data_IF_966246492439
#
_entry.id   IF_966246492439
#
_cell.length_a   1.000
_cell.length_b   1.000
_cell.length_c   1.000
_cell.angle_alpha   90.00
_cell.angle_beta   90.00
_cell.angle_gamma   90.00
#
_symmetry.space_group_name_H-M   'P 1'
#
loop_
_entity.id
_entity.type
_entity.pdbx_description
1 polymer ?
#
# COMPACT_ATOMS: atom_id res chain seq x y z
N UNK A 1 27.02 19.73 0.01
CA UNK A 1 26.61 18.99 0.50
C UNK A 1 26.41 20.16 1.81
N UNK A 2 24.66 20.09 2.05
CA UNK A 2 25.08 21.05 3.46
C UNK A 2 25.01 20.11 4.50
N UNK A 3 26.09 20.13 5.41
CA UNK A 3 26.11 19.47 6.68
C UNK A 3 25.10 19.72 8.32
N UNK A 4 24.32 18.84 8.37
CA UNK A 4 23.92 19.21 9.97
C UNK A 4 22.06 18.85 9.30
N UNK A 5 21.71 18.29 8.17
CA UNK A 5 20.16 17.82 7.75
C UNK A 5 20.26 16.38 8.25
N UNK A 6 19.62 15.39 9.36
CA UNK A 6 19.27 14.29 9.20
C UNK A 6 18.64 13.97 7.91
N UNK A 7 19.41 12.91 6.97
CA UNK A 7 18.76 12.21 6.16
C UNK A 7 17.60 12.00 5.86
N UNK A 8 16.73 12.89 4.74
CA UNK A 8 15.36 12.33 4.89
C UNK A 8 15.06 10.83 4.76
N UNK A 9 14.41 10.05 5.92
CA UNK A 9 13.90 8.54 5.21
C UNK A 9 13.76 8.63 3.87
N UNK A 10 13.79 7.89 2.78
CA UNK A 10 12.55 8.10 1.11
C UNK A 10 12.11 6.37 1.46
N UNK A 11 11.12 6.25 0.93
CA UNK A 11 11.09 5.12 0.29
C UNK A 11 10.62 5.42 -1.27
N UNK A 12 10.88 4.10 -2.05
CA UNK A 12 10.60 4.26 -3.53
C UNK A 12 10.43 3.11 -3.66
N UNK A 13 9.07 2.85 -4.61
CA UNK A 13 8.11 2.44 -4.95
C UNK A 13 7.48 2.38 -6.40
N UNK A 14 7.77 1.01 -6.64
CA UNK A 14 7.35 0.80 -8.56
C UNK A 14 6.22 1.26 -8.69
N UNK A 15 6.60 2.41 -9.89
CA UNK A 15 5.44 3.00 -10.58
C UNK A 15 4.76 2.04 -11.03
N UNK A 16 4.87 1.02 -12.22
CA UNK A 16 3.87 0.10 -12.31
C UNK A 16 3.59 -1.20 -12.26
N UNK A 17 3.22 -1.01 -11.30
CA UNK A 17 2.76 -2.29 -10.08
C UNK A 17 1.00 -2.08 -9.26
N UNK A 18 0.39 -2.91 -9.26
CA UNK A 18 -0.95 -3.15 -8.99
C UNK A 18 -0.89 -1.97 -7.81
N UNK A 19 -1.82 -1.45 -7.27
CA UNK A 19 -1.72 -0.24 -6.28
C UNK A 19 -2.65 -1.04 -4.89
N UNK A 20 -2.72 -2.47 -4.91
CA UNK A 20 -2.89 -3.23 -3.76
C UNK A 20 -1.51 -3.66 -2.72
N UNK A 21 -0.50 -3.94 -4.24
CA UNK A 21 0.90 -4.01 -3.81
C UNK A 21 1.81 -2.81 -3.32
N UNK A 22 1.85 -1.42 -4.27
CA UNK A 22 2.44 -0.42 -3.56
C UNK A 22 1.50 -0.40 -2.33
N UNK A 23 0.40 -0.64 -1.82
CA UNK A 23 -0.07 -0.03 -0.39
C UNK A 23 0.92 -1.03 0.55
N UNK A 24 0.73 -2.60 0.71
CA UNK A 24 1.58 -3.31 0.80
C UNK A 24 3.04 -3.29 1.44
N UNK A 25 4.15 -2.53 0.27
CA UNK A 25 5.39 -2.73 -0.02
C UNK A 25 5.33 -1.15 0.92
N UNK A 26 4.71 -0.25 0.98
CA UNK A 26 4.65 0.93 1.58
C UNK A 26 4.97 0.67 3.18
N UNK A 27 3.77 0.07 3.20
CA UNK A 27 3.18 -0.20 4.86
C UNK A 27 4.71 -0.82 5.33
N UNK A 28 5.23 -2.09 4.79
CA UNK A 28 6.00 -2.63 4.87
C UNK A 28 7.75 -2.47 5.43
N UNK A 29 8.09 -0.93 4.33
CA UNK A 29 9.22 -0.37 4.69
C UNK A 29 8.86 0.80 5.89
N UNK A 30 7.20 1.52 6.13
CA UNK A 30 7.22 1.87 7.22
C UNK A 30 7.15 1.03 8.19
N UNK A 31 7.24 -0.24 8.14
CA UNK A 31 7.34 -0.99 9.30
C UNK A 31 9.21 -1.05 10.00
N UNK A 32 9.76 -1.13 8.41
CA UNK A 32 11.35 -0.96 9.08
C UNK A 32 11.77 0.40 9.51
N UNK A 33 10.92 1.50 9.25
CA UNK A 33 11.30 2.98 10.09
C UNK A 33 10.97 3.01 10.88
N UNK A 34 9.80 2.53 11.75
CA UNK A 34 8.62 2.50 13.13
C UNK A 34 9.15 1.61 13.80
N UNK A 35 9.35 0.67 13.70
CA UNK A 35 9.83 -0.69 14.38
C UNK A 35 10.87 -0.78 14.76
N UNK A 36 11.62 -1.20 15.98
CA UNK A 36 13.09 -1.64 16.46
C UNK A 36 12.90 -2.81 16.55
N UNK A 37 13.44 -4.03 15.85
CA UNK A 37 13.49 -5.22 15.78
C UNK A 37 15.17 -5.46 17.16
N UNK A 38 14.57 -6.40 17.51
CA UNK A 38 16.03 -6.90 18.01
C UNK A 38 16.79 -7.83 17.85
N UNK A 39 17.93 -7.93 18.21
CA UNK A 39 18.55 -8.74 17.14
C UNK A 39 18.42 -10.16 17.24
N UNK A 40 17.62 -10.63 18.05
CA UNK A 40 16.32 -12.17 17.90
C UNK A 40 15.15 -12.28 16.88
N UNK A 41 14.82 -11.05 16.34
CA UNK A 41 13.76 -11.46 15.19
C UNK A 41 14.45 -11.28 14.13
N UNK A 42 13.43 -12.05 13.28
CA UNK A 42 13.09 -11.59 11.50
C UNK A 42 12.62 -9.99 11.23
N UNK A 43 13.91 -8.79 11.08
CA UNK A 43 13.17 -7.66 10.58
C UNK A 43 12.49 -8.07 9.53
N UNK A 44 12.72 -8.91 8.35
CA UNK A 44 12.06 -8.72 7.24
C UNK A 44 10.31 -9.77 7.75
N UNK A 45 10.49 -10.34 8.50
CA UNK A 45 9.57 -11.09 8.79
C UNK A 45 8.17 -10.12 9.67
N UNK A 46 8.63 -9.52 10.64
CA UNK A 46 8.60 -8.49 11.62
C UNK A 46 7.84 -7.41 10.74
N UNK A 47 7.98 -6.67 9.47
CA UNK A 47 7.53 -5.85 8.90
C UNK A 47 6.86 -6.30 8.12
N UNK A 48 7.01 -7.23 7.40
CA UNK A 48 5.50 -8.46 6.90
C UNK A 48 4.42 -7.92 7.61
N UNK A 49 4.42 -8.94 9.35
CA UNK A 49 3.75 -8.64 9.94
C UNK A 49 2.89 -7.33 10.37
N UNK A 50 3.81 -6.51 10.28
CA UNK A 50 3.39 -4.88 10.55
C UNK A 50 2.59 -4.40 9.76
N UNK A 51 2.98 -5.01 8.01
CA UNK A 51 2.07 -4.47 6.86
C UNK A 51 0.46 -4.80 7.32
N UNK A 52 0.69 -6.20 7.18
CA UNK A 52 -0.41 -7.06 7.44
C UNK A 52 -1.03 -6.24 8.49
N UNK A 53 -0.80 -6.51 9.62
CA UNK A 53 -1.46 -5.87 10.60
C UNK A 53 -2.05 -4.31 10.56
N UNK A 54 -0.96 -3.40 10.12
CA UNK A 54 -1.29 -2.13 9.72
C UNK A 54 -2.26 -2.13 8.50
N UNK A 55 -2.57 -2.82 7.43
CA UNK A 55 -3.67 -2.34 6.49
C UNK A 55 -4.74 -3.43 6.90
N UNK A 56 -4.48 -4.27 8.02
CA UNK A 56 -5.89 -5.26 7.97
C UNK A 56 -5.82 -5.41 9.60
N UNK A 57 -6.59 -4.27 10.39
CA UNK A 57 -6.93 -4.94 12.08
C UNK A 57 -7.65 -5.85 12.12
N UNK A 58 -7.19 -6.43 13.32
CA UNK A 58 -6.83 -7.46 13.58
C UNK A 58 -8.71 -8.09 13.84
N UNK A 59 -9.16 -7.27 14.95
CA UNK A 59 -11.03 -6.77 15.30
C UNK A 59 -11.52 -6.82 13.81
N UNK A 60 -11.04 -5.85 13.41
CA UNK A 60 -12.00 -5.45 11.93
C UNK A 60 -11.83 -7.14 10.90
N UNK A 61 -10.71 -7.41 10.99
CA UNK A 61 -11.31 -8.91 9.94
C UNK A 61 -11.15 -9.94 10.64
N UNK A 62 -11.52 -10.05 12.05
CA UNK A 62 -12.25 -11.29 12.97
C UNK A 62 -13.85 -10.70 12.88
N UNK A 63 -13.96 -9.57 12.35
CA UNK A 63 -15.43 -9.02 12.47
C UNK A 63 -16.30 -9.41 11.00
N UNK A 64 -15.20 -9.22 10.22
CA UNK A 64 -15.49 -9.08 8.27
C UNK A 64 -14.98 -11.13 8.17
N UNK A 65 -14.24 -11.81 8.98
CA UNK A 65 -14.31 -13.53 8.50
C UNK A 65 -14.34 -14.56 9.54
N UNK A 66 -15.00 -13.72 10.23
CA UNK A 66 -14.56 -14.68 11.54
C UNK A 66 -13.49 -15.10 12.29
N UNK A 67 -13.97 -15.69 13.84
CA UNK A 67 -12.50 -15.61 14.81
C UNK A 67 -11.69 -16.95 14.64
N UNK A 68 -12.76 -18.07 13.63
CA UNK A 68 -12.09 -19.63 13.13
C UNK A 68 -12.67 -20.14 12.12
N UNK A 69 -12.29 -20.64 11.18
CA UNK A 69 -12.68 -21.03 10.11
C UNK A 69 -11.77 -22.44 9.64
N UNK A 70 -12.11 -23.24 9.06
CA UNK A 70 -12.03 -24.51 8.01
C UNK A 70 -11.22 -24.09 6.86
N UNK A 71 -12.11 -23.26 6.17
CA UNK A 71 -11.61 -22.91 4.76
C UNK A 71 -12.60 -21.49 4.80
N UNK A 72 -11.59 -21.05 4.18
CA UNK A 72 -12.14 -19.74 3.02
C UNK A 72 -11.88 -19.86 1.69
N UNK A 73 -13.24 -19.39 0.98
CA UNK A 73 -13.77 -19.88 -0.44
C UNK A 73 -12.65 -18.57 -1.24
N UNK A 74 -12.87 -18.64 -2.60
CA UNK A 74 -11.55 -18.21 -3.19
C UNK A 74 -12.74 -16.64 -3.55
N UNK A 75 -14.07 -16.69 -3.44
CA UNK A 75 -15.03 -15.83 -3.73
C UNK A 75 -15.51 -14.57 -2.48
N UNK A 76 -14.96 -15.40 -1.39
CA UNK A 76 -15.14 -14.93 -0.09
C UNK A 76 -13.31 -13.54 -0.30
N UNK A 77 -12.88 -14.36 -0.72
CA UNK A 77 -11.61 -13.77 -0.66
C UNK A 77 -11.70 -12.29 -1.53
N UNK A 78 -11.83 -12.51 -2.36
CA UNK A 78 -12.14 -11.56 -3.42
C UNK A 78 -13.34 -10.64 -3.03
N UNK A 79 -14.09 -10.65 -2.44
CA UNK A 79 -15.00 -9.62 -1.71
C UNK A 79 -14.36 -8.97 -1.11
N UNK A 80 -13.44 -9.67 0.26
CA UNK A 80 -12.24 -8.86 1.55
C UNK A 80 -11.57 -8.35 0.71
N UNK A 81 -11.02 -8.48 -0.90
CA UNK A 81 -9.66 -7.74 -1.06
C UNK A 81 -10.21 -6.66 -1.17
N UNK A 82 -11.70 -6.50 -2.12
CA UNK A 82 -12.24 -5.28 -2.54
C UNK A 82 -12.07 -3.71 -1.47
N UNK A 83 -12.47 -4.92 -0.34
CA UNK A 83 -12.90 -3.44 0.99
C UNK A 83 -11.42 -3.36 1.51
N UNK A 84 -10.19 -4.18 1.66
CA UNK A 84 -9.68 -3.65 2.19
C UNK A 84 -8.09 -3.26 1.67
N UNK A 85 -7.99 -3.39 -0.01
CA UNK A 85 -7.55 -3.28 -1.17
C UNK A 85 -6.35 -3.74 -0.85
N UNK A 86 -5.95 -4.91 -0.12
CA UNK A 86 -5.08 -5.47 -0.57
C UNK A 86 -4.87 -6.80 -1.69
N UNK A 87 -3.63 -7.41 -1.83
CA UNK A 87 -3.55 -8.88 -2.16
C UNK A 87 -4.52 -9.98 -1.59
N UNK A 88 -5.25 -10.89 -2.43
CA UNK A 88 -5.84 -12.18 -1.68
C UNK A 88 -4.90 -12.85 -0.88
N UNK A 89 -3.33 -12.75 -0.94
CA UNK A 89 -1.93 -13.45 -0.70
C UNK A 89 -1.98 -12.97 0.70
N UNK A 90 -2.01 -11.41 0.93
CA UNK A 90 -1.93 -10.82 2.12
C UNK A 90 -2.90 -10.84 3.45
N UNK A 91 -4.19 -11.16 2.65
CA UNK A 91 -5.66 -11.62 3.14
C UNK A 91 -4.96 -13.03 4.03
N UNK A 92 -4.89 -14.39 3.27
CA UNK A 92 -4.44 -15.13 3.54
C UNK A 92 -3.46 -15.59 4.67
N UNK A 93 -2.30 -14.63 4.35
CA UNK A 93 -1.14 -14.53 5.43
C UNK A 93 -1.81 -14.08 6.63
N UNK A 94 -2.60 -13.27 6.57
CA UNK A 94 -3.38 -12.23 7.77
C UNK A 94 -4.07 -12.99 8.03
N UNK A 95 -4.79 -13.98 8.09
CA UNK A 95 -6.05 -15.00 8.86
C UNK A 95 -5.02 -15.77 9.13
N UNK A 96 -4.07 -16.39 8.75
CA UNK A 96 -3.14 -17.83 9.24
C UNK A 96 -2.51 -16.63 10.96
N UNK A 97 -1.71 -14.80 10.50
CA UNK A 97 -1.30 -14.98 11.65
C UNK A 97 -2.19 -14.64 12.40
N UNK A 98 -3.25 -14.58 12.22
CA UNK A 98 -4.24 -14.55 13.32
C UNK A 98 -5.27 -15.77 13.94
N UNK A 99 -4.93 -16.59 13.42
CA UNK A 99 -5.07 -18.19 13.64
C UNK A 99 -6.57 -18.34 13.34
N UNK A 100 -7.00 -17.74 12.47
CA UNK A 100 -8.31 -17.66 11.75
C UNK A 100 -8.56 -18.81 10.83
N UNK A 101 -7.36 -19.20 10.36
CA UNK A 101 -7.29 -20.38 9.39
C UNK A 101 -6.24 -20.77 10.12
N UNK A 102 -6.27 -22.52 10.16
CA UNK A 102 -4.60 -22.75 10.12
C UNK A 102 -3.40 -22.88 8.87
N UNK A 103 -2.40 -23.87 9.32
CA UNK A 103 -1.74 -23.97 8.19
C UNK A 103 -2.12 -25.08 7.02
N UNK A 104 -2.98 -25.80 6.98
CA UNK A 104 -3.77 -26.52 6.27
C UNK A 104 -4.46 -26.02 4.98
N UNK A 105 -5.26 -25.25 5.69
CA UNK A 105 -6.24 -24.53 5.00
C UNK A 105 -5.66 -23.17 4.38
N UNK A 106 -4.65 -22.67 4.45
CA UNK A 106 -3.55 -21.73 4.34
C UNK A 106 -2.96 -22.73 2.98
N UNK A 107 -2.32 -23.66 3.07
CA UNK A 107 -1.48 -24.40 2.32
C UNK A 107 -2.37 -24.39 0.66
N UNK A 108 -3.87 -25.06 1.50
CA UNK A 108 -4.66 -25.25 -0.11
C UNK A 108 -5.09 -23.91 -0.70
N UNK A 109 -5.25 -23.00 0.01
CA UNK A 109 -5.44 -21.71 -0.86
C UNK A 109 -4.23 -21.13 -1.60
N UNK A 110 -3.17 -21.57 -1.13
CA UNK A 110 -1.67 -21.26 -1.60
C UNK A 110 -1.58 -22.07 -2.72
N UNK A 111 -1.69 -23.21 -2.94
CA UNK A 111 -2.23 -24.08 -3.60
C UNK A 111 -2.89 -23.65 -4.89
N UNK A 112 -4.39 -23.10 -4.50
CA UNK A 112 -5.26 -22.82 -5.42
C UNK A 112 -4.44 -21.28 -5.87
N UNK A 113 -3.86 -20.66 -5.54
CA UNK A 113 -3.08 -19.28 -5.91
C UNK A 113 -2.19 -19.94 -6.81
N UNK A 114 -0.72 -20.26 -6.84
CA UNK A 114 -0.38 -20.81 -7.27
C UNK A 114 -0.89 -21.92 -9.09
N UNK A 115 -2.01 -22.34 -8.75
CA UNK A 115 -2.53 -23.24 -9.95
C UNK A 115 -3.22 -22.16 -10.72
N UNK A 116 -3.95 -20.77 -9.85
CA UNK A 116 -4.57 -19.96 -10.98
C UNK A 116 -3.40 -18.65 -11.60
N UNK A 117 -2.29 -18.95 -11.01
CA UNK A 117 -0.77 -17.74 -11.62
C UNK A 117 -0.75 -16.96 -10.65
N UNK A 118 -1.73 -16.57 -9.91
CA UNK A 118 -1.63 -15.29 -9.01
C UNK A 118 -0.31 -15.00 -8.14
N UNK A 119 0.46 -16.04 -8.17
CA UNK A 119 1.68 -15.72 -7.56
C UNK A 119 3.15 -15.52 -7.98
N UNK A 120 2.84 -15.54 -9.57
CA UNK A 120 3.58 -14.58 -10.35
C UNK A 120 3.30 -13.42 -11.43
N UNK A 121 4.65 -12.23 -11.34
CA UNK A 121 4.06 -11.09 -12.10
C UNK A 121 3.02 -12.06 -14.08
N UNK A 122 1.96 -11.17 -14.25
CA UNK A 122 1.32 -9.98 -13.78
C UNK A 122 0.58 -9.94 -12.68
N UNK A 123 0.84 -11.01 -11.70
CA UNK A 123 -0.33 -10.95 -10.55
C UNK A 123 -1.72 -10.88 -10.92
N UNK A 124 -2.24 -11.39 -11.80
CA UNK A 124 -3.89 -11.33 -12.60
C UNK A 124 -4.67 -11.80 -11.27
N UNK A 125 -4.73 -11.60 -9.98
CA UNK A 125 -5.80 -11.86 -9.59
C UNK A 125 -7.56 -10.78 -9.52
N UNK A 126 -8.35 -11.74 -9.68
CA UNK A 126 -9.49 -10.93 -9.57
C UNK A 126 -9.49 -9.40 -8.82
N UNK A 127 -10.37 -8.82 -8.85
CA UNK A 127 -10.62 -6.95 -8.63
C UNK A 127 -8.96 -6.35 -8.21
N UNK A 128 -7.87 -6.66 -9.35
CA UNK A 128 -6.85 -6.14 -9.03
C UNK A 128 -6.93 -4.35 -9.12
N UNK A 129 -6.42 -3.59 -8.55
CA UNK A 129 -6.45 -2.07 -8.46
C UNK A 129 -5.14 -1.86 -9.62
N UNK A 130 -6.06 -1.25 -10.48
CA UNK A 130 -4.38 -0.62 -11.24
C UNK A 130 -3.63 0.58 -10.69
N UNK A 131 -2.67 0.45 -11.48
CA UNK A 131 -1.34 1.13 -11.26
C UNK A 131 -1.84 2.67 -10.70
N UNK A 132 -2.21 3.18 -11.67
CA UNK A 132 -2.68 4.51 -11.84
C UNK A 132 -3.67 4.89 -10.69
N UNK A 133 -4.43 3.49 -9.89
CA UNK A 133 -5.43 4.04 -8.88
C UNK A 133 -5.15 4.98 -7.85
N UNK A 134 -3.96 4.40 -7.45
CA UNK A 134 -3.26 5.82 -6.24
C UNK A 134 -2.21 6.43 -6.60
N UNK A 135 -1.86 7.48 -6.72
CA UNK A 135 -1.06 8.56 -7.27
C UNK A 135 -0.39 9.69 -6.11
N UNK A 136 0.90 9.79 -5.61
CA UNK A 136 1.24 10.63 -4.44
C UNK A 136 0.74 12.11 -5.03
N UNK A 137 -0.23 12.42 -4.35
CA UNK A 137 -0.51 14.09 -4.38
C UNK A 137 -0.49 14.65 -3.45
N UNK A 138 0.69 14.40 -2.39
CA UNK A 138 1.26 15.36 -1.38
C UNK A 138 2.15 16.45 -1.57
N UNK A 139 2.69 16.26 -2.61
CA UNK A 139 3.99 17.58 -3.06
C UNK A 139 3.04 18.75 -4.10
N UNK A 140 2.47 18.05 -4.93
CA UNK A 140 1.29 18.79 -5.52
C UNK A 140 0.40 19.61 -5.10
N UNK A 141 -0.18 19.16 -3.88
CA UNK A 141 -0.81 19.72 -3.00
C UNK A 141 0.50 20.68 -2.01
N UNK A 142 1.28 20.64 -1.57
CA UNK A 142 2.51 21.56 -1.13
C UNK A 142 2.75 22.54 -2.06
N UNK A 143 2.74 22.40 -3.66
CA UNK A 143 2.83 23.43 -3.79
C UNK A 143 2.21 24.58 -4.47
N UNK A 144 1.08 24.13 -4.85
CA UNK A 144 0.02 24.94 -4.24
C UNK A 144 -0.54 25.68 -2.95
N UNK A 145 -0.39 25.14 -2.01
CA UNK A 145 -0.21 25.51 -1.04
C UNK A 145 0.54 26.84 -0.29
N UNK A 146 1.80 26.54 -1.02
CA UNK A 146 3.25 27.29 -0.82
C UNK A 146 2.86 28.46 -1.85
N UNK A 147 2.18 28.65 -2.89
CA UNK A 147 1.53 29.54 -3.97
C UNK A 147 0.54 30.37 -3.74
N UNK A 148 -0.37 29.64 -3.06
CA UNK A 148 -1.24 30.67 -2.23
C UNK A 148 -0.32 31.31 -0.72
N UNK A 149 -0.04 31.01 -0.72
CA UNK A 149 0.86 31.57 0.99
C UNK A 149 2.07 32.72 0.16
N UNK A 150 2.06 32.79 -1.06
CA UNK A 150 3.35 33.76 -1.36
C UNK A 150 4.36 33.43 -1.30
N UNK A 151 4.74 31.82 -0.91
CA UNK A 151 6.33 31.42 -0.21
C UNK A 151 6.61 31.15 -2.05
N UNK A 152 6.42 30.81 -3.08
CA UNK A 152 6.71 30.68 -4.24
C UNK A 152 6.08 31.23 -5.55
N UNK A 153 6.29 32.06 -6.71
CA UNK A 153 5.53 32.54 -7.49
C UNK A 153 5.42 31.60 -8.84
N UNK A 154 4.20 31.79 -9.09
CA UNK A 154 3.63 30.69 -10.56
C UNK A 154 4.39 30.11 -11.05
N UNK A 155 5.69 30.66 -11.89
CA UNK A 155 6.60 30.13 -12.49
C UNK A 155 7.56 29.10 -11.68
N UNK A 156 7.86 29.57 -10.45
CA UNK A 156 8.64 28.10 -9.62
C UNK A 156 7.38 27.20 -9.54
N UNK A 157 6.11 27.68 -8.98
CA UNK A 157 5.39 25.89 -9.04
C UNK A 157 5.02 25.54 -10.37
N UNK A 158 4.99 26.43 -11.52
CA UNK A 158 4.89 25.44 -12.59
C UNK A 158 6.31 24.06 -12.91
N UNK A 159 6.88 24.81 -13.00
CA UNK A 159 8.71 24.38 -12.73
C UNK A 159 8.34 22.92 -11.62
N UNK A 160 8.02 23.35 -10.97
CA UNK A 160 7.91 22.32 -9.55
C UNK A 160 7.37 21.31 -9.89
N UNK A 161 6.27 21.40 -10.32
CA UNK A 161 4.94 20.21 -11.09
C UNK A 161 5.32 19.88 -12.51
N UNK A 162 6.43 20.69 -13.32
CA UNK A 162 6.19 19.90 -14.24
C UNK A 162 6.07 20.20 -15.36
N UNK A 163 4.87 21.28 -15.32
CA UNK A 163 3.90 21.87 -15.99
C UNK A 163 3.98 23.18 -16.30
N UNK A 164 3.75 23.86 -17.61
CA UNK A 164 3.38 24.92 -18.40
C UNK A 164 2.52 26.02 -17.29
N UNK A 165 2.51 27.24 -17.77
CA UNK A 165 1.57 28.56 -16.39
C UNK A 165 0.43 28.22 -17.33
N UNK A 166 0.16 27.77 -18.00
CA UNK A 166 -0.86 28.20 -18.67
C UNK A 166 -1.72 27.33 -18.16
N UNK A 167 -1.48 25.29 -17.93
CA UNK A 167 -1.90 24.61 -17.18
C UNK A 167 -1.88 24.87 -15.84
N UNK A 168 -1.09 25.49 -14.73
CA UNK A 168 -1.11 26.27 -13.86
C UNK A 168 -2.23 27.08 -13.66
N UNK A 169 -2.47 27.94 -14.29
CA UNK A 169 -3.34 29.21 -14.58
C UNK A 169 -5.12 28.48 -14.37
N UNK A 170 -5.14 27.63 -15.44
CA UNK A 170 -6.57 26.56 -15.63
C UNK A 170 -6.69 25.60 -14.20
N UNK A 171 -5.85 24.84 -14.02
CA UNK A 171 -5.69 24.54 -12.42
C UNK A 171 -6.03 25.14 -11.59
N UNK A 172 -5.68 26.23 -11.50
CA UNK A 172 -6.22 27.76 -10.47
C UNK A 172 -7.28 27.87 -10.37
N UNK A 173 -8.14 27.86 -11.71
CA UNK A 173 -9.26 28.26 -12.17
C UNK A 173 -10.30 27.09 -11.99
N UNK A 174 -10.16 26.25 -12.20
CA UNK A 174 -10.94 25.02 -11.67
C UNK A 174 -10.82 24.92 -10.49
N UNK A 175 -10.95 25.84 -9.44
CA UNK A 175 -11.10 25.53 -8.00
C UNK A 175 -12.52 26.07 -7.46
N UNK A 176 -13.19 26.00 -8.13
CA UNK A 176 -14.95 26.05 -8.06
C UNK A 176 -15.89 25.35 -8.37
#
# INVERSE_FOLDING_TARGET
>A
MRKGRDAARVIVVRKNIWSERKRFTLAHELGHMVMTATAAVDDEGAANRFAGAFLMPADVVRAEVGAQRSAISIGELVAIKERFGVSVQAIAYRCLDLGIIDKKAFSSLFKEFVKRGWRKEPFAEPARMAPEYEEPKRFERLCYRALAEGVIGESRAAEMLGITLKTLDHRLAEAD
#
